data_IF_764771756540
#
_entry.id   IF_764771756540
#
_cell.length_a   1.000
_cell.length_b   1.000
_cell.length_c   1.000
_cell.angle_alpha   90.00
_cell.angle_beta   90.00
_cell.angle_gamma   90.00
#
_symmetry.space_group_name_H-M   'P 1'
#
loop_
_entity.id
_entity.type
_entity.pdbx_description
1 polymer ?
#
# COMPACT_ATOMS: atom_id res chain seq x y z
N UNK A 1 -4.68 -25.16 9.94
CA UNK A 1 -3.71 -24.98 9.04
C UNK A 1 -2.68 -24.56 10.10
N UNK A 2 -2.77 -23.13 10.98
CA UNK A 2 -2.68 -22.41 12.00
C UNK A 2 -2.57 -23.59 13.48
N UNK A 3 -3.65 -24.14 13.66
CA UNK A 3 -3.34 -25.05 15.10
C UNK A 3 -2.00 -26.09 15.06
N UNK A 4 -2.19 -26.40 13.46
CA UNK A 4 -0.71 -27.43 13.19
C UNK A 4 0.93 -27.04 13.39
N UNK A 5 0.71 -25.63 13.05
CA UNK A 5 2.09 -24.89 13.14
C UNK A 5 2.44 -24.38 14.76
N UNK A 6 1.49 -24.17 15.52
CA UNK A 6 1.00 -23.41 16.51
C UNK A 6 1.78 -25.04 17.81
N UNK A 7 1.12 -25.98 17.20
CA UNK A 7 1.88 -27.30 18.31
C UNK A 7 2.80 -27.52 17.80
N UNK A 8 3.48 -27.32 16.52
CA UNK A 8 4.85 -28.11 15.78
C UNK A 8 5.48 -27.20 16.84
N UNK A 9 5.74 -25.97 17.22
CA UNK A 9 6.67 -24.35 17.36
C UNK A 9 6.76 -24.69 19.43
N UNK A 10 5.65 -24.69 19.32
CA UNK A 10 5.20 -25.26 20.94
C UNK A 10 5.88 -26.43 20.92
N UNK A 11 5.45 -27.19 20.50
CA UNK A 11 6.77 -28.94 20.70
C UNK A 11 8.49 -28.49 20.50
N UNK A 12 8.38 -27.33 19.93
CA UNK A 12 9.68 -27.27 19.36
C UNK A 12 10.78 -26.58 20.26
N UNK A 13 10.00 -25.63 21.18
CA UNK A 13 10.74 -24.69 22.25
C UNK A 13 10.39 -25.41 23.61
N UNK A 14 9.01 -26.32 23.72
CA UNK A 14 9.32 -27.28 24.90
C UNK A 14 10.80 -28.00 24.99
N UNK A 15 11.01 -28.57 24.06
CA UNK A 15 12.33 -29.49 24.29
C UNK A 15 13.35 -28.50 24.15
N UNK A 16 13.52 -27.43 23.45
CA UNK A 16 14.54 -26.81 23.63
C UNK A 16 14.76 -25.85 25.19
N UNK A 17 13.64 -25.85 25.59
CA UNK A 17 13.85 -25.09 27.27
C UNK A 17 14.04 -26.43 27.88
N UNK A 18 13.54 -27.66 27.83
CA UNK A 18 13.94 -29.03 28.57
C UNK A 18 15.48 -29.15 28.71
N UNK A 19 16.43 -28.91 26.87
CA UNK A 19 17.23 -29.42 27.00
C UNK A 19 18.34 -28.21 27.36
N UNK A 20 18.26 -27.05 27.62
CA UNK A 20 18.72 -26.36 28.45
C UNK A 20 18.98 -26.63 29.98
N UNK A 21 17.72 -27.05 30.54
CA UNK A 21 17.22 -27.28 31.92
C UNK A 21 18.64 -28.30 31.95
N UNK A 22 18.42 -29.56 31.41
CA UNK A 22 19.23 -30.59 31.83
C UNK A 22 20.77 -29.92 31.44
N UNK A 23 21.16 -29.06 30.41
CA UNK A 23 22.25 -28.76 30.21
C UNK A 23 23.11 -27.74 31.91
N UNK A 24 21.90 -27.35 31.91
CA UNK A 24 22.17 -26.47 33.56
C UNK A 24 22.12 -28.00 34.46
N UNK A 25 22.33 -28.75 34.80
CA UNK A 25 21.97 -30.08 35.53
C UNK A 25 23.77 -29.53 36.59
N UNK A 26 24.70 -29.72 34.95
CA UNK A 26 25.63 -29.53 35.58
C UNK A 26 26.45 -28.17 36.25
N UNK A 27 25.95 -27.30 36.21
CA UNK A 27 25.95 -26.20 36.98
C UNK A 27 25.98 -26.17 38.97
N UNK A 28 26.94 -26.02 39.65
CA UNK A 28 27.42 -26.71 41.00
C UNK A 28 26.96 -25.30 41.86
N UNK A 29 26.51 -24.22 41.12
CA UNK A 29 25.78 -23.29 42.22
C UNK A 29 24.08 -23.30 41.98
N UNK A 30 23.59 -23.43 43.53
CA UNK A 30 21.91 -24.40 43.61
C UNK A 30 21.52 -23.07 43.60
N UNK A 31 21.86 -21.51 44.11
CA UNK A 31 21.31 -20.59 44.07
C UNK A 31 21.16 -19.90 42.55
N UNK A 32 22.27 -19.92 41.53
CA UNK A 32 22.61 -19.39 40.17
C UNK A 32 21.06 -20.44 39.36
N UNK A 33 21.55 -21.80 39.62
CA UNK A 33 20.74 -22.77 38.79
C UNK A 33 19.53 -22.82 39.04
N UNK A 34 18.93 -22.14 40.60
CA UNK A 34 17.49 -22.02 40.82
C UNK A 34 16.79 -21.10 39.60
N UNK A 35 17.47 -19.98 40.06
CA UNK A 35 17.26 -18.59 38.97
C UNK A 35 17.18 -19.06 37.98
N UNK A 36 18.02 -19.60 37.35
CA UNK A 36 18.03 -19.58 35.69
C UNK A 36 17.15 -20.76 35.38
N UNK A 37 16.60 -22.02 36.40
CA UNK A 37 15.81 -22.86 35.18
C UNK A 37 14.27 -22.26 35.94
N UNK A 38 13.93 -21.12 36.74
CA UNK A 38 13.08 -20.58 36.81
C UNK A 38 12.52 -19.55 35.77
N UNK A 39 13.77 -18.69 35.39
CA UNK A 39 13.76 -18.08 34.04
C UNK A 39 13.20 -18.90 32.99
N UNK A 40 13.81 -19.94 32.29
CA UNK A 40 13.73 -20.55 31.47
C UNK A 40 12.25 -20.95 31.30
N UNK A 41 11.50 -21.77 32.67
CA UNK A 41 10.36 -22.49 32.49
C UNK A 41 9.20 -21.55 32.35
N UNK A 42 9.35 -20.15 32.60
CA UNK A 42 8.65 -19.00 32.78
C UNK A 42 8.79 -17.95 31.55
N UNK A 43 10.05 -18.56 30.79
CA UNK A 43 10.31 -17.29 29.66
C UNK A 43 8.60 -17.90 28.91
N UNK A 44 7.98 -16.41 28.20
CA UNK A 44 6.67 -16.35 27.41
C UNK A 44 6.80 -17.35 26.11
N UNK A 45 5.59 -18.09 25.88
CA UNK A 45 6.06 -18.88 24.68
C UNK A 45 5.65 -17.90 23.45
N UNK A 46 6.16 -17.98 22.43
CA UNK A 46 5.51 -17.72 21.00
C UNK A 46 3.96 -17.37 20.79
N UNK A 47 3.67 -15.96 21.17
CA UNK A 47 2.05 -16.77 20.27
C UNK A 47 1.81 -15.72 18.72
N UNK A 48 1.18 -16.58 18.13
CA UNK A 48 0.84 -15.91 17.16
C UNK A 48 -0.51 -15.60 17.19
N UNK A 49 -0.76 -14.20 16.25
CA UNK A 49 -1.99 -13.72 16.02
C UNK A 49 -2.45 -14.20 14.71
N UNK A 50 -3.90 -13.61 14.20
CA UNK A 50 -4.75 -14.45 13.27
C UNK A 50 -3.83 -13.77 12.47
N UNK A 51 -3.03 -12.25 12.23
CA UNK A 51 -2.69 -11.42 11.12
C UNK A 51 -1.58 -11.94 10.97
N UNK A 52 -0.86 -13.09 11.82
CA UNK A 52 0.35 -13.92 11.02
C UNK A 52 -0.11 -14.96 10.14
N UNK A 53 -1.37 -15.43 10.12
CA UNK A 53 -1.77 -15.48 9.36
C UNK A 53 -3.16 -15.50 7.96
N UNK A 54 -2.97 -14.31 8.00
CA UNK A 54 -3.78 -13.80 7.25
C UNK A 54 -3.16 -13.24 5.62
N UNK A 55 -3.80 -13.13 4.36
CA UNK A 55 -2.88 -12.72 3.36
C UNK A 55 -2.95 -11.27 3.62
N UNK A 56 -1.83 -10.47 3.64
CA UNK A 56 -1.50 -9.19 3.75
C UNK A 56 -2.48 -8.84 3.00
N UNK A 57 -3.66 -7.75 3.14
CA UNK A 57 -4.10 -6.77 1.88
C UNK A 57 -3.51 -5.92 1.73
N UNK A 58 -3.02 -5.80 0.51
CA UNK A 58 -2.28 -4.80 -0.33
C UNK A 58 -3.11 -3.47 -0.38
N UNK A 59 -2.51 -2.63 0.56
CA UNK A 59 -3.65 -1.42 -0.47
C UNK A 59 -3.78 -0.90 -1.55
N UNK A 60 -4.57 -1.02 -2.52
CA UNK A 60 -5.07 -0.64 -3.60
C UNK A 60 -4.55 0.69 -3.91
N UNK A 61 -3.39 1.12 -4.59
CA UNK A 61 -3.51 2.61 -4.97
C UNK A 61 -4.25 3.31 -5.48
N UNK A 62 -4.76 4.02 -5.34
CA UNK A 62 -5.79 4.91 -6.25
C UNK A 62 -5.40 4.97 -7.80
N UNK A 63 -6.20 4.92 -8.43
CA UNK A 63 -5.48 5.58 -9.84
C UNK A 63 -6.32 6.56 -10.29
N UNK A 64 -6.29 8.09 -10.05
CA UNK A 64 -7.26 8.72 -10.91
C UNK A 64 -7.80 8.38 -12.11
N UNK A 65 -9.09 8.35 -12.42
CA UNK A 65 -9.72 8.54 -13.71
C UNK A 65 -9.37 8.49 -15.22
N UNK A 66 -8.81 9.59 -14.94
CA UNK A 66 -8.21 10.15 -16.23
C UNK A 66 -6.81 9.59 -16.26
N UNK A 67 -6.05 8.73 -15.36
CA UNK A 67 -4.86 7.88 -15.61
C UNK A 67 -5.41 6.95 -15.79
N UNK A 68 -6.32 5.98 -15.16
CA UNK A 68 -7.08 4.75 -15.65
C UNK A 68 -7.31 4.43 -17.19
N UNK A 69 -6.86 3.64 -17.41
CA UNK A 69 -6.84 2.33 -18.63
C UNK A 69 -8.26 2.24 -19.30
N UNK A 70 -8.47 2.64 -20.50
CA UNK A 70 -9.66 2.76 -21.28
C UNK A 70 -10.48 1.44 -21.90
N UNK A 71 -9.79 0.50 -21.50
CA UNK A 71 -10.27 -1.05 -21.94
C UNK A 71 -11.16 -1.53 -20.75
N UNK A 72 -11.96 -2.45 -21.02
CA UNK A 72 -13.03 -2.71 -19.98
C UNK A 72 -12.13 -4.33 -19.62
N UNK A 73 -12.80 -4.68 -18.18
CA UNK A 73 -12.12 -5.99 -17.71
C UNK A 73 -13.57 -6.61 -18.21
N UNK A 74 -13.34 -8.22 -18.09
CA UNK A 74 -14.18 -9.53 -18.40
C UNK A 74 -15.22 -9.08 -17.26
N UNK A 75 -15.97 -8.28 -16.28
CA UNK A 75 -16.79 -7.71 -15.94
C UNK A 75 -17.69 -6.83 -16.54
N UNK A 76 -16.96 -5.91 -17.59
CA UNK A 76 -17.65 -5.10 -18.18
C UNK A 76 -17.02 -3.28 -17.34
N UNK A 77 -16.32 -3.62 -16.80
CA UNK A 77 -16.00 -2.38 -15.69
C UNK A 77 -14.74 -1.84 -16.00
N UNK A 78 -14.38 -0.37 -16.19
CA UNK A 78 -13.26 0.10 -16.52
C UNK A 78 -11.81 -0.83 -15.96
N UNK A 79 -10.90 -0.83 -16.61
CA UNK A 79 -9.35 -1.21 -16.07
C UNK A 79 -8.81 0.11 -15.03
N UNK A 80 -8.81 -0.76 -13.92
CA UNK A 80 -8.40 0.12 -12.70
C UNK A 80 -7.31 0.31 -13.02
N UNK A 81 -6.13 -0.07 -13.42
CA UNK A 81 -4.72 0.05 -13.63
C UNK A 81 -4.30 1.25 -14.65
N UNK A 82 -3.00 2.26 -14.04
CA UNK A 82 -2.66 3.14 -15.21
C UNK A 82 -2.29 2.80 -16.22
N UNK A 83 -3.02 3.67 -17.27
CA UNK A 83 -2.48 4.01 -18.57
C UNK A 83 -0.83 4.52 -18.71
N UNK A 84 -0.64 3.61 -19.80
CA UNK A 84 0.93 4.21 -20.28
C UNK A 84 0.96 5.68 -20.49
N UNK A 85 2.00 6.77 -20.59
CA UNK A 85 2.17 7.56 -20.92
C UNK A 85 1.41 7.92 -22.27
N UNK A 86 2.15 7.23 -23.21
CA UNK A 86 1.73 7.39 -24.65
C UNK A 86 0.42 6.60 -25.50
N UNK A 87 0.10 5.99 -24.28
CA UNK A 87 -1.27 5.11 -24.77
C UNK A 87 -2.74 4.99 -24.15
N UNK A 88 -3.56 4.71 -24.44
CA UNK A 88 -5.08 4.63 -23.67
C UNK A 88 -5.04 3.37 -23.40
N UNK A 89 -4.22 2.72 -23.03
CA UNK A 89 -4.15 1.41 -22.41
C UNK A 89 -2.99 1.20 -21.13
N UNK A 90 -3.37 0.10 -20.33
CA UNK A 90 -2.38 -0.15 -19.44
C UNK A 90 -1.36 -1.05 -20.41
N UNK A 91 -0.26 -1.61 -19.82
CA UNK A 91 0.54 -2.67 -20.47
C UNK A 91 0.22 -3.84 -20.70
N UNK A 92 -1.07 -4.42 -20.31
CA UNK A 92 -1.71 -5.89 -20.01
C UNK A 92 -2.94 -5.67 -21.84
N UNK A 93 -3.25 -4.45 -21.49
CA UNK A 93 -4.37 -4.37 -22.79
C UNK A 93 -4.11 -3.97 -23.70
N UNK A 94 -2.22 -3.55 -23.69
CA UNK A 94 -1.71 -3.22 -24.86
C UNK A 94 -0.97 -4.45 -25.67
N UNK A 95 -0.77 -5.71 -24.66
CA UNK A 95 -0.26 -6.83 -25.49
C UNK A 95 -1.35 -8.06 -25.36
N UNK A 96 -2.43 -7.60 -24.98
CA UNK A 96 -3.92 -9.00 -24.95
C UNK A 96 -4.80 -8.38 -26.10
N UNK A 97 -5.83 -8.98 -26.56
CA UNK A 97 -6.88 -8.68 -27.02
C UNK A 97 -7.65 -7.66 -25.75
N UNK A 98 -8.00 -6.50 -26.59
CA UNK A 98 -9.03 -5.51 -25.83
C UNK A 98 -10.09 -6.20 -26.09
N UNK A 99 -10.68 -6.19 -24.36
CA UNK A 99 -12.45 -7.23 -24.27
C UNK A 99 -13.38 -5.39 -24.52
N UNK A 100 -13.22 -4.83 -25.30
CA UNK A 100 -14.19 -3.49 -25.86
C UNK A 100 -13.13 -2.45 -24.97
N UNK A 101 -13.65 -1.30 -25.61
CA UNK A 101 -13.11 -0.01 -24.65
C UNK A 101 -14.59 0.84 -24.13
N UNK A 102 -13.88 1.25 -23.17
CA UNK A 102 -14.96 2.47 -22.38
C UNK A 102 -15.35 3.42 -23.63
N UNK A 103 -16.70 3.32 -23.73
CA UNK A 103 -17.73 4.37 -24.78
C UNK A 103 -17.15 5.76 -24.01
N UNK A 104 -16.48 6.82 -25.22
CA UNK A 104 -15.94 7.81 -24.50
C UNK A 104 -16.87 9.13 -24.17
N UNK A 105 -18.09 9.17 -23.00
CA UNK A 105 -18.53 10.32 -22.33
C UNK A 105 -18.05 10.00 -20.80
N UNK A 106 -16.49 10.66 -21.00
CA UNK A 106 -15.66 11.53 -20.20
C UNK A 106 -16.35 12.72 -20.01
N UNK A 107 -17.93 13.09 -19.94
CA UNK A 107 -18.32 14.34 -19.61
C UNK A 107 -17.22 15.42 -18.70
N UNK A 108 -16.60 14.88 -17.81
CA UNK A 108 -16.04 15.97 -16.67
C UNK A 108 -14.09 15.17 -17.14
N UNK A 109 -13.36 15.48 -18.21
CA UNK A 109 -12.08 15.11 -17.87
C UNK A 109 -11.54 16.37 -16.84
N UNK A 110 -11.59 16.24 -15.24
CA UNK A 110 -10.18 17.02 -14.85
C UNK A 110 -8.71 16.83 -15.00
N UNK A 111 -8.47 17.70 -15.79
CA UNK A 111 -6.76 18.27 -15.94
C UNK A 111 -5.98 18.76 -15.68
N UNK A 112 -4.28 17.69 -14.61
CA UNK A 112 -3.67 18.54 -14.22
C UNK A 112 -2.76 19.74 -15.12
N UNK A 113 -2.87 20.70 -14.87
CA UNK A 113 -2.62 21.82 -15.27
C UNK A 113 -1.69 22.69 -14.47
N UNK A 114 -0.14 22.76 -15.25
CA UNK A 114 0.94 23.07 -14.31
C UNK A 114 0.83 25.17 -14.45
N UNK A 115 0.27 25.92 -13.51
CA UNK A 115 0.61 27.54 -13.61
C UNK A 115 1.64 27.62 -13.21
N UNK A 116 2.11 28.69 -14.09
CA UNK A 116 3.41 29.57 -13.82
C UNK A 116 2.66 31.07 -13.48
N UNK A 117 3.85 31.68 -12.41
CA UNK A 117 3.29 33.09 -11.98
C UNK A 117 4.33 34.26 -12.87
N UNK A 118 3.78 34.69 -13.95
CA UNK A 118 4.12 35.90 -13.93
C UNK A 118 4.16 37.53 -13.47
N UNK A 119 5.05 38.11 -13.09
CA UNK A 119 4.48 39.75 -13.23
C UNK A 119 4.60 40.46 -13.80
N UNK A 120 3.73 41.51 -14.09
CA UNK A 120 4.08 42.27 -15.45
C UNK A 120 3.49 43.74 -14.68
N UNK A 121 4.22 45.21 -14.57
CA UNK A 121 4.09 46.04 -13.96
C UNK A 121 3.08 46.16 -12.67
N UNK A 122 3.21 45.37 -12.01
CA UNK A 122 2.70 45.06 -10.37
C UNK A 122 1.69 44.11 -10.63
N UNK A 123 1.34 43.82 -11.67
CA UNK A 123 -0.15 42.78 -11.67
C UNK A 123 1.15 41.22 -12.08
N UNK A 124 0.02 40.08 -10.97
CA UNK A 124 0.37 38.74 -11.01
C UNK A 124 -0.72 37.79 -12.11
N UNK A 125 -0.13 37.73 -13.10
CA UNK A 125 -0.60 37.11 -13.65
C UNK A 125 -0.31 35.48 -13.58
N UNK A 126 -1.61 34.68 -13.58
CA UNK A 126 -1.36 32.75 -14.26
C UNK A 126 -1.68 32.88 -15.63
N UNK A 127 -0.04 31.81 -15.85
CA UNK A 127 -0.27 30.94 -17.15
C UNK A 127 -0.12 29.72 -16.97
N UNK A 128 -0.64 29.21 -17.81
CA UNK A 128 -0.06 27.47 -18.47
C UNK A 128 0.65 27.52 -19.08
N UNK A 129 1.17 26.18 -19.63
CA UNK A 129 2.16 26.13 -21.04
C UNK A 129 1.73 26.24 -22.27
N UNK A 130 0.40 26.69 -22.20
CA UNK A 130 0.07 27.06 -23.62
C UNK A 130 -0.39 28.50 -24.04
N UNK A 131 0.10 29.32 -22.95
CA UNK A 131 -0.01 30.85 -22.80
C UNK A 131 -1.45 31.19 -22.57
N UNK A 132 -2.24 30.40 -22.10
CA UNK A 132 -3.70 30.82 -21.35
C UNK A 132 -3.52 31.50 -19.97
N UNK A 133 -4.10 32.14 -19.93
CA UNK A 133 -4.16 33.23 -18.80
C UNK A 133 -5.58 32.59 -17.72
N UNK A 134 -5.09 32.96 -16.83
CA UNK A 134 -6.22 32.37 -15.66
C UNK A 134 -6.07 33.42 -14.67
N UNK A 135 -7.31 34.19 -13.69
CA UNK A 135 -7.77 34.98 -13.41
C UNK A 135 -7.32 34.49 -11.47
N UNK A 136 -7.20 35.31 -10.73
CA UNK A 136 -6.49 34.76 -9.58
C UNK A 136 -7.74 34.20 -8.85
N UNK A 137 -8.89 34.64 -8.64
CA UNK A 137 -9.96 34.09 -7.65
C UNK A 137 -10.26 32.74 -8.46
N UNK A 138 -9.86 32.16 -9.81
CA UNK A 138 -10.01 30.29 -10.18
C UNK A 138 -9.17 29.63 -10.19
N UNK A 139 -7.90 30.36 -9.69
CA UNK A 139 -7.08 29.71 -8.93
C UNK A 139 -7.05 29.22 -7.58
N UNK A 140 -7.59 29.99 -6.65
CA UNK A 140 -7.89 30.11 -5.80
C UNK A 140 -8.79 29.25 -5.21
N UNK A 141 -10.10 29.29 -5.99
CA UNK A 141 -11.22 28.53 -6.00
C UNK A 141 -10.81 26.79 -5.91
N UNK A 142 -9.94 26.67 -7.27
CA UNK A 142 -9.84 25.17 -7.20
C UNK A 142 -8.62 24.90 -6.17
N UNK A 143 -7.78 25.67 -5.48
CA UNK A 143 -6.82 25.08 -5.01
C UNK A 143 -7.84 24.55 -3.11
N UNK A 144 -8.71 25.44 -3.14
CA UNK A 144 -9.89 25.49 -2.15
C UNK A 144 -10.86 23.88 -2.07
N UNK A 145 -10.94 23.49 -3.39
CA UNK A 145 -12.00 22.12 -3.82
C UNK A 145 -11.26 20.97 -3.07
N UNK A 146 -9.83 21.26 -3.87
CA UNK A 146 -8.47 19.81 -3.58
C UNK A 146 -8.26 19.73 -2.09
N UNK A 147 -8.39 20.87 -1.17
CA UNK A 147 -7.86 20.55 0.34
C UNK A 147 -9.13 19.74 1.26
N UNK A 148 -10.30 19.95 0.64
CA UNK A 148 -11.60 19.28 1.11
C UNK A 148 -12.10 17.57 1.23
N UNK A 149 -11.02 17.07 0.26
CA UNK A 149 -10.77 15.40 0.38
C UNK A 149 -9.68 15.00 0.49
#
# INVERSE_FOLDING_TARGET
MENRVKKKINGYFNVFKDDIVNQLSEVNDPELKLKLVSYISEYPRMNFTDEDFSKRKRVKNHVPEYDRCGAKRADGLQCTRRKKDSDMFCGTHLKGTPHGEIGHEILNARKKIELTLHETNGISHYTDDTGKQYSAEMVLSIGNENKKK
#
